data_IF_781068678366
#
_entry.id   IF_781068678366
#
_cell.length_a   1.000
_cell.length_b   1.000
_cell.length_c   1.000
_cell.angle_alpha   90.00
_cell.angle_beta   90.00
_cell.angle_gamma   90.00
#
_symmetry.space_group_name_H-M   'P 1'
#
loop_
_entity.id
_entity.type
_entity.pdbx_description
1 polymer ?
#
# COMPACT_ATOMS: atom_id res chain seq x y z
N UNK A 1 -20.27 -12.21 35.39
CA UNK A 1 -21.32 -12.90 34.28
C UNK A 1 -21.48 -12.25 33.50
N UNK A 2 -20.53 -11.19 32.49
CA UNK A 2 -20.69 -10.12 31.59
C UNK A 2 -20.43 -11.12 30.17
N UNK A 3 -19.72 -12.47 29.74
CA UNK A 3 -19.00 -12.39 28.32
C UNK A 3 -20.55 -12.88 27.36
N UNK A 4 -21.60 -12.43 27.85
CA UNK A 4 -22.43 -13.14 26.51
C UNK A 4 -23.08 -11.66 25.71
N UNK A 5 -22.49 -10.55 26.03
CA UNK A 5 -22.80 -9.42 24.92
C UNK A 5 -21.99 -9.58 23.56
N UNK A 6 -20.72 -9.19 24.28
CA UNK A 6 -19.35 -9.12 23.26
C UNK A 6 -19.82 -10.47 21.94
N UNK A 7 -19.89 -11.42 22.09
CA UNK A 7 -19.87 -12.65 21.21
C UNK A 7 -21.43 -12.42 20.93
N UNK A 8 -22.28 -12.11 21.05
CA UNK A 8 -23.79 -11.73 20.54
C UNK A 8 -23.69 -10.94 18.96
N UNK A 9 -22.69 -9.59 19.51
CA UNK A 9 -22.60 -8.68 18.39
C UNK A 9 -21.67 -8.92 17.18
N UNK A 10 -20.60 -9.24 17.61
CA UNK A 10 -19.68 -9.91 16.90
C UNK A 10 -20.69 -11.21 15.54
N UNK A 11 -21.64 -12.16 16.62
CA UNK A 11 -22.13 -13.03 15.49
C UNK A 11 -23.29 -12.16 14.81
N UNK A 12 -23.82 -11.35 15.51
CA UNK A 12 -24.47 -10.57 14.05
C UNK A 12 -24.08 -9.84 13.25
N UNK A 13 -23.01 -8.73 13.74
CA UNK A 13 -21.92 -8.87 12.34
C UNK A 13 -21.75 -9.72 11.34
N UNK A 14 -21.52 -10.66 11.77
CA UNK A 14 -21.19 -12.05 10.85
C UNK A 14 -22.21 -12.46 10.19
N UNK A 15 -23.49 -12.63 10.54
CA UNK A 15 -24.83 -13.42 9.96
C UNK A 15 -25.06 -11.74 8.92
N UNK A 16 -24.95 -10.84 9.29
CA UNK A 16 -25.78 -9.52 8.43
C UNK A 16 -24.34 -9.71 7.09
N UNK A 17 -23.13 -9.71 7.74
CA UNK A 17 -22.32 -10.10 6.53
C UNK A 17 -22.43 -10.91 4.97
N UNK A 18 -22.99 -12.02 5.90
CA UNK A 18 -23.57 -13.49 5.11
C UNK A 18 -25.20 -13.21 4.59
N UNK A 19 -25.62 -12.60 4.47
CA UNK A 19 -27.27 -12.10 3.79
C UNK A 19 -26.83 -11.89 2.61
N UNK A 20 -27.66 -12.18 1.79
CA UNK A 20 -27.58 -12.44 0.43
C UNK A 20 -28.82 -11.24 0.10
N UNK A 21 -27.67 -10.15 -0.06
CA UNK A 21 -28.51 -8.69 -0.40
C UNK A 21 -28.43 -8.94 -1.75
N UNK A 22 -29.75 -8.95 -2.41
CA UNK A 22 -29.75 -8.93 -3.87
C UNK A 22 -28.87 -8.02 -4.59
N UNK A 23 -28.00 -8.23 -5.58
CA UNK A 23 -27.05 -7.49 -6.17
C UNK A 23 -27.04 -6.60 -6.42
N UNK A 24 -26.71 -5.58 -5.16
CA UNK A 24 -26.21 -4.54 -5.02
C UNK A 24 -24.72 -4.80 -6.35
N UNK A 25 -24.66 -4.46 -7.83
CA UNK A 25 -23.74 -4.56 -8.63
C UNK A 25 -22.46 -3.93 -7.53
N UNK A 26 -21.52 -4.46 -6.17
CA UNK A 26 -20.62 -3.81 -5.53
C UNK A 26 -19.35 -3.90 -6.59
N UNK A 27 -19.23 -2.95 -7.60
CA UNK A 27 -18.42 -2.49 -8.25
C UNK A 27 -17.73 -1.94 -8.10
N UNK A 28 -16.52 -1.42 -8.10
CA UNK A 28 -16.19 -0.48 -7.44
C UNK A 28 -16.10 0.49 -8.95
N UNK A 29 -15.96 2.09 -8.50
CA UNK A 29 -16.44 2.74 -9.70
C UNK A 29 -15.87 2.73 -11.27
N UNK A 30 -14.28 2.12 -11.38
CA UNK A 30 -13.48 1.55 -12.64
C UNK A 30 -14.45 0.48 -13.40
N UNK A 31 -14.93 -0.38 -12.41
CA UNK A 31 -15.81 -1.74 -12.66
C UNK A 31 -17.10 -1.05 -13.40
N UNK A 32 -17.78 -0.30 -13.12
CA UNK A 32 -19.15 0.28 -13.63
C UNK A 32 -18.78 1.25 -15.02
N UNK A 33 -17.82 1.82 -14.93
CA UNK A 33 -17.28 2.20 -16.01
C UNK A 33 -16.72 1.73 -17.58
N UNK A 34 -16.31 0.40 -16.69
CA UNK A 34 -15.74 -0.19 -17.46
C UNK A 34 -16.32 -1.56 -18.45
N UNK A 35 -17.19 -1.65 -18.02
CA UNK A 35 -18.21 -3.00 -17.62
C UNK A 35 -17.04 -4.28 -17.52
N UNK A 36 -15.71 -4.39 -17.08
CA UNK A 36 -15.11 -5.16 -16.86
C UNK A 36 -15.58 -5.75 -14.72
N UNK A 37 -15.07 -6.78 -15.31
CA UNK A 37 -15.22 -7.64 -13.70
C UNK A 37 -14.08 -7.28 -13.16
N UNK A 38 -13.65 -7.24 -11.65
CA UNK A 38 -12.54 -6.96 -10.94
C UNK A 38 -11.34 -7.72 -11.22
N UNK A 39 -12.28 -9.29 -11.39
CA UNK A 39 -10.91 -10.12 -11.69
C UNK A 39 -9.93 -9.94 -13.21
N UNK A 40 -10.20 -9.04 -14.25
CA UNK A 40 -9.89 -9.03 -15.05
C UNK A 40 -8.89 -7.86 -14.93
N UNK A 41 -8.54 -7.07 -13.82
CA UNK A 41 -8.01 -6.18 -13.55
C UNK A 41 -6.65 -6.61 -12.91
N UNK A 42 -7.53 -7.47 -11.44
CA UNK A 42 -6.51 -7.96 -10.54
C UNK A 42 -6.18 -9.50 -10.40
N UNK A 43 -5.13 -10.00 -10.02
CA UNK A 43 -4.83 -11.02 -9.34
C UNK A 43 -5.40 -11.41 -8.13
N UNK A 44 -5.67 -10.36 -7.27
CA UNK A 44 -5.97 -10.41 -5.95
C UNK A 44 -6.03 -9.31 -5.71
N UNK A 45 -7.54 -8.43 -5.12
CA UNK A 45 -7.38 -7.11 -5.12
C UNK A 45 -6.17 -6.62 -3.64
N UNK A 46 -5.39 -5.62 -4.15
CA UNK A 46 -5.37 -4.22 -5.17
C UNK A 46 -4.04 -5.17 -5.96
N UNK A 47 -3.95 -6.36 -5.95
CA UNK A 47 -2.96 -6.71 -7.25
C UNK A 47 -3.23 -6.69 -8.80
N UNK A 48 -2.18 -5.89 -9.48
CA UNK A 48 -2.76 -6.02 -11.04
C UNK A 48 -2.44 -7.01 -11.69
N UNK A 49 -3.21 -7.31 -12.90
CA UNK A 49 -2.91 -8.19 -13.85
C UNK A 49 -1.97 -7.09 -15.37
N UNK A 50 -1.60 -7.84 -16.05
CA UNK A 50 -1.38 -7.27 -17.27
C UNK A 50 -2.62 -6.25 -17.94
N UNK A 51 -3.58 -6.80 -17.48
CA UNK A 51 -4.72 -5.47 -18.25
C UNK A 51 -5.33 -4.63 -17.03
N UNK A 52 -5.18 -4.98 -15.93
CA UNK A 52 -5.03 -4.00 -14.75
C UNK A 52 -3.63 -2.75 -14.97
N UNK A 53 -2.65 -3.22 -15.39
CA UNK A 53 -1.43 -2.30 -15.34
C UNK A 53 -1.73 -1.28 -16.50
N UNK A 54 -2.23 -2.23 -18.13
CA UNK A 54 -2.56 -1.10 -18.62
C UNK A 54 -3.31 -0.24 -18.77
N UNK A 55 -4.95 -0.58 -18.00
CA UNK A 55 -5.53 0.46 -17.54
C UNK A 55 -4.79 1.65 -16.93
N UNK A 56 -4.53 1.51 -15.82
CA UNK A 56 -3.93 2.27 -14.72
C UNK A 56 -2.56 2.94 -16.02
N UNK A 57 -1.63 2.91 -16.63
CA UNK A 57 -1.04 3.68 -17.36
C UNK A 57 -1.92 4.19 -18.30
N UNK A 58 -2.89 3.92 -19.03
CA UNK A 58 -3.78 4.51 -19.95
C UNK A 58 -4.46 5.51 -19.09
N UNK A 59 -4.07 6.01 -17.80
CA UNK A 59 -4.76 6.98 -17.27
C UNK A 59 -6.14 6.54 -16.76
N UNK A 60 -6.73 5.18 -16.72
CA UNK A 60 -7.50 4.72 -16.02
C UNK A 60 -8.87 5.34 -17.28
N UNK A 61 -8.36 4.60 -18.55
CA UNK A 61 -9.30 5.15 -19.56
C UNK A 61 -8.76 3.65 -20.48
N UNK A 62 -9.92 3.29 -21.82
CA UNK A 62 -10.01 2.49 -22.60
C UNK A 62 -9.29 3.07 -23.80
N UNK A 63 -8.90 1.92 -24.37
CA UNK A 63 -8.41 2.27 -25.78
C UNK A 63 -9.72 2.42 -26.81
N UNK A 64 -10.90 1.73 -26.60
CA UNK A 64 -11.80 1.64 -27.32
C UNK A 64 -13.08 1.13 -26.00
N UNK A 65 -13.48 1.93 -26.02
CA UNK A 65 -14.83 1.91 -25.01
C UNK A 65 -15.93 1.14 -25.96
N UNK A 66 -16.81 0.74 -25.14
CA UNK A 66 -18.08 0.28 -25.97
C UNK A 66 -18.49 1.11 -26.14
N UNK A 67 -19.06 0.76 -27.83
CA UNK A 67 -19.63 1.71 -28.42
C UNK A 67 -20.95 2.27 -27.99
N UNK A 68 -21.72 1.77 -26.99
CA UNK A 68 -22.94 2.06 -26.27
C UNK A 68 -22.58 2.39 -24.94
N UNK A 69 -21.17 2.64 -24.43
CA UNK A 69 -21.33 3.15 -22.69
C UNK A 69 -20.44 4.24 -23.07
N UNK A 70 -20.31 5.32 -23.94
CA UNK A 70 -19.16 6.02 -23.46
C UNK A 70 -20.07 7.32 -22.99
N UNK A 71 -20.33 7.39 -21.51
CA UNK A 71 -20.55 8.05 -20.35
C UNK A 71 -19.70 8.76 -19.71
N UNK A 72 -19.83 10.52 -20.28
CA UNK A 72 -18.54 11.22 -19.45
C UNK A 72 -19.07 10.87 -17.88
N UNK A 73 -17.93 11.15 -17.41
CA UNK A 73 -18.24 11.00 -15.32
C UNK A 73 -19.49 12.30 -14.84
N UNK A 74 -19.01 12.97 -16.03
CA UNK A 74 -20.16 14.44 -15.44
C UNK A 74 -21.37 14.85 -17.01
N UNK A 75 -21.81 14.01 -17.25
CA UNK A 75 -22.51 14.55 -18.23
C UNK A 75 -24.07 14.89 -17.35
N UNK A 76 -23.94 16.18 -17.92
CA UNK A 76 -25.34 16.56 -17.36
C UNK A 76 -26.36 17.07 -18.26
N UNK A 77 -26.30 16.38 -19.56
CA UNK A 77 -27.32 16.09 -20.74
C UNK A 77 -28.70 15.57 -19.95
N UNK A 78 -29.73 16.02 -20.48
CA UNK A 78 -31.05 15.65 -19.87
C UNK A 78 -31.39 14.17 -20.49
N UNK A 79 -31.08 14.53 -21.99
CA UNK A 79 -31.53 13.62 -23.06
C UNK A 79 -30.25 12.28 -22.81
N UNK A 80 -29.32 12.53 -22.25
CA UNK A 80 -27.98 11.64 -22.39
C UNK A 80 -28.17 9.85 -21.39
N UNK A 81 -27.89 9.13 -21.64
CA UNK A 81 -27.62 7.89 -20.70
C UNK A 81 -27.55 8.69 -19.10
N UNK A 82 -27.72 7.31 -18.35
CA UNK A 82 -28.03 8.22 -16.57
C UNK A 82 -26.42 8.18 -16.35
N UNK A 83 -25.51 9.47 -15.60
CA UNK A 83 -24.61 9.14 -15.68
C UNK A 83 -23.83 8.31 -14.19
N UNK A 84 -22.72 7.79 -14.37
CA UNK A 84 -22.00 6.65 -13.87
C UNK A 84 -21.40 7.68 -12.60
N UNK A 85 -21.94 7.27 -11.66
CA UNK A 85 -21.23 7.66 -10.43
C UNK A 85 -19.99 7.56 -10.00
N UNK A 86 -18.85 8.15 -9.94
CA UNK A 86 -17.62 7.72 -10.35
C UNK A 86 -17.16 7.39 -8.67
N UNK A 87 -18.13 6.97 -7.60
CA UNK A 87 -17.94 6.80 -6.16
C UNK A 87 -17.92 5.24 -6.10
N UNK A 88 -16.60 5.21 -5.60
CA UNK A 88 -17.05 3.93 -4.79
C UNK A 88 -16.22 3.85 -3.04
N UNK A 89 -16.49 3.15 -2.16
CA UNK A 89 -16.33 3.05 -0.97
C UNK A 89 -15.65 1.49 -0.50
N UNK A 90 -14.89 1.31 -0.03
CA UNK A 90 -14.73 0.19 1.01
C UNK A 90 -14.52 0.43 2.32
N UNK A 91 -14.63 -1.03 3.60
CA UNK A 91 -14.96 -1.06 4.87
C UNK A 91 -14.09 -2.03 5.19
N UNK A 92 -13.11 -1.75 5.96
CA UNK A 92 -12.18 -3.02 6.70
C UNK A 92 -12.72 -3.64 7.82
N UNK A 93 -13.05 -4.35 8.13
CA UNK A 93 -12.76 -4.71 10.19
C UNK A 93 -12.49 -6.08 10.41
N UNK A 94 -11.89 -5.79 11.39
CA UNK A 94 -10.71 -7.04 11.60
C UNK A 94 -10.78 -7.35 13.38
N UNK A 95 -10.77 -8.49 13.63
CA UNK A 95 -10.20 -8.96 15.02
C UNK A 95 -8.39 -9.47 15.01
N UNK A 96 -7.90 -8.98 15.76
CA UNK A 96 -6.88 -9.42 16.10
C UNK A 96 -6.39 -10.39 17.46
N UNK A 97 -5.55 -11.09 17.11
CA UNK A 97 -5.08 -11.55 18.40
C UNK A 97 -3.45 -11.46 18.28
N UNK A 98 -3.17 -11.31 19.35
CA UNK A 98 -1.73 -11.47 19.71
C UNK A 98 -1.03 -12.43 20.82
N UNK A 99 0.10 -12.89 20.78
CA UNK A 99 0.74 -14.00 21.28
C UNK A 99 0.70 -13.22 23.19
N UNK A 100 0.86 -12.03 23.05
CA UNK A 100 1.09 -11.07 24.33
C UNK A 100 0.65 -9.94 24.21
N UNK A 101 -0.41 -9.72 24.70
CA UNK A 101 -0.98 -8.44 24.55
C UNK A 101 -0.06 -6.85 24.73
N UNK A 102 -0.24 -5.72 24.04
CA UNK A 102 0.53 -4.84 23.96
C UNK A 102 0.27 -3.75 25.76
N UNK A 103 0.87 -3.74 26.07
CA UNK A 103 0.80 -3.40 27.44
C UNK A 103 1.61 -1.59 27.53
N UNK A 104 1.78 -1.29 26.34
CA UNK A 104 2.85 -0.20 27.09
C UNK A 104 2.23 1.03 25.80
N UNK A 105 0.66 0.81 25.76
CA UNK A 105 0.04 2.30 25.96
C UNK A 105 -0.30 2.59 27.25
N UNK A 106 -0.23 4.57 27.74
CA UNK A 106 -1.20 5.06 28.50
C UNK A 106 -2.47 5.67 28.44
N UNK A 107 -2.80 5.03 27.25
CA UNK A 107 -4.41 5.28 26.88
C UNK A 107 -5.05 3.90 26.68
N UNK A 108 -5.04 2.83 26.99
CA UNK A 108 -6.05 1.63 27.09
C UNK A 108 -7.57 1.90 26.87
N UNK A 109 -7.92 2.77 26.95
CA UNK A 109 -9.11 3.04 26.87
C UNK A 109 -9.63 3.88 25.61
N UNK A 110 -8.93 4.10 24.44
CA UNK A 110 -9.26 4.60 23.17
C UNK A 110 -9.04 3.58 22.40
N UNK A 111 -8.18 2.46 22.38
CA UNK A 111 -7.88 1.84 21.01
C UNK A 111 -8.94 0.17 21.20
N UNK A 112 -9.56 -0.16 20.33
CA UNK A 112 -10.19 -1.60 20.05
C UNK A 112 -8.89 -2.67 20.84
N UNK A 113 -9.02 -3.10 22.41
CA UNK A 113 -8.54 -4.51 22.81
C UNK A 113 -8.18 -5.57 21.44
N UNK A 114 -6.98 -6.28 21.92
CA UNK A 114 -7.15 -7.52 21.28
C UNK A 114 -8.53 -7.86 21.47
N UNK A 115 -8.60 -9.27 20.78
CA UNK A 115 -10.15 -9.77 20.47
C UNK A 115 -10.68 -9.43 20.39
N UNK A 116 -10.98 -8.12 20.01
CA UNK A 116 -12.27 -6.89 19.79
C UNK A 116 -12.60 -6.74 18.27
N UNK A 117 -13.39 -7.03 17.84
CA UNK A 117 -13.84 -6.16 16.29
C UNK A 117 -13.77 -4.47 16.11
N UNK A 118 -12.58 -4.35 15.20
CA UNK A 118 -12.50 -3.21 15.24
C UNK A 118 -12.77 -2.67 13.53
N UNK A 119 -13.04 -1.40 13.37
CA UNK A 119 -13.33 -0.69 12.04
C UNK A 119 -11.59 -0.81 11.71
N UNK A 120 -10.73 -1.00 10.68
CA UNK A 120 -9.46 -0.52 10.45
C UNK A 120 -9.33 0.25 9.97
N UNK A 121 -10.27 0.49 8.71
CA UNK A 121 -10.42 1.11 7.72
C UNK A 121 -11.67 1.45 6.99
N UNK A 122 -12.33 2.85 6.87
CA UNK A 122 -13.18 3.07 6.29
C UNK A 122 -12.94 4.41 4.66
N UNK A 123 -13.00 3.74 3.52
CA UNK A 123 -12.99 4.66 2.59
C UNK A 123 -13.84 4.69 1.59
N UNK A 124 -13.77 6.37 0.99
CA UNK A 124 -14.19 6.70 0.37
C UNK A 124 -13.08 7.17 -1.01
N UNK A 125 -13.71 6.45 -2.18
CA UNK A 125 -12.86 6.62 -3.69
C UNK A 125 -13.89 8.15 -4.53
N UNK A 126 -13.50 8.66 -4.98
CA UNK A 126 -13.35 9.53 -6.16
C UNK A 126 -12.78 9.08 -7.36
N UNK A 127 -13.08 7.97 -8.28
CA UNK A 127 -12.26 7.47 -8.86
C UNK A 127 -13.20 7.10 -10.75
N UNK A 128 -12.18 7.52 -11.56
CA UNK A 128 -12.96 7.62 -12.74
C UNK A 128 -12.11 8.12 -14.12
N UNK A 129 -12.64 8.30 -14.88
CA UNK A 129 -12.61 8.97 -16.14
C UNK A 129 -12.70 10.44 -16.04
N UNK A 130 -12.09 11.38 -16.33
CA UNK A 130 -12.18 12.87 -16.61
C UNK A 130 -12.22 13.19 -18.02
N UNK A 131 -11.72 12.49 -18.98
CA UNK A 131 -11.57 12.53 -20.54
C UNK A 131 -11.06 11.67 -21.04
N UNK A 132 -10.77 11.52 -22.72
CA UNK A 132 -10.46 10.35 -23.34
C UNK A 132 -8.86 10.30 -22.66
N UNK A 133 -8.21 11.16 -22.40
CA UNK A 133 -6.83 10.74 -22.41
C UNK A 133 -6.59 11.47 -20.46
N UNK A 134 -7.37 11.75 -19.86
CA UNK A 134 -7.11 11.91 -18.38
C UNK A 134 -8.19 10.91 -17.65
N UNK A 135 -7.23 10.67 -16.42
CA UNK A 135 -8.48 10.30 -15.26
C UNK A 135 -7.53 9.92 -14.21
N UNK A 136 -8.06 8.97 -13.41
CA UNK A 136 -7.71 8.89 -11.43
C UNK A 136 -8.46 8.64 -10.19
N UNK A 137 -8.09 8.57 -9.69
CA UNK A 137 -8.62 8.67 -8.14
C UNK A 137 -8.13 9.46 -7.04
N UNK A 138 -9.15 10.03 -5.98
CA UNK A 138 -8.48 10.28 -4.74
C UNK A 138 -9.20 9.60 -3.77
N UNK A 139 -8.59 9.21 -3.03
CA UNK A 139 -8.64 8.65 -1.76
C UNK A 139 -9.02 9.32 -0.50
N UNK A 140 -10.42 9.19 0.08
CA UNK A 140 -10.41 9.17 1.66
C UNK A 140 -10.54 8.65 2.40
N UNK A 141 -9.34 8.27 3.72
CA UNK A 141 -9.54 6.85 4.69
C UNK A 141 -10.00 7.86 6.05
N UNK A 142 -10.70 6.85 6.93
CA UNK A 142 -11.23 7.00 7.88
C UNK A 142 -10.28 6.07 8.34
N UNK A 143 -9.22 6.02 9.65
CA UNK A 143 -8.77 5.05 10.27
C UNK A 143 -10.09 4.90 12.03
N UNK A 144 -10.35 3.89 12.01
CA UNK A 144 -11.26 3.47 13.03
C UNK A 144 -10.66 3.08 14.25
N UNK A 145 -9.53 3.28 14.42
CA UNK A 145 -8.60 2.87 15.78
C UNK A 145 -7.58 3.70 15.86
N UNK A 146 -7.46 4.86 15.20
CA UNK A 146 -7.08 5.87 15.53
C UNK A 146 -7.96 6.99 15.77
N UNK A 147 -9.19 6.43 15.22
CA UNK A 147 -9.93 7.92 15.02
C UNK A 147 -10.29 9.14 14.71
N UNK A 148 -9.02 9.00 13.27
CA UNK A 148 -8.55 10.12 12.44
C UNK A 148 -8.70 9.65 10.86
N UNK A 149 -9.18 10.89 10.29
CA UNK A 149 -9.46 10.53 8.69
C UNK A 149 -8.37 12.09 8.04
N UNK A 150 -7.86 11.27 6.81
CA UNK A 150 -6.84 11.19 5.99
C UNK A 150 -7.25 11.71 4.73
N UNK A 151 -6.46 12.39 3.65
CA UNK A 151 -6.49 12.18 2.05
C UNK A 151 -5.30 11.08 2.47
N UNK A 152 -5.98 9.34 1.89
CA UNK A 152 -4.86 8.85 1.90
C UNK A 152 -4.47 8.33 0.14
N UNK A 153 -4.79 8.18 -0.64
CA UNK A 153 -4.06 7.90 -1.96
C UNK A 153 -4.48 8.99 -2.90
N UNK A 154 -3.71 9.30 -3.81
CA UNK A 154 -4.23 10.46 -4.76
C UNK A 154 -3.29 10.02 -6.08
N UNK A 155 -3.90 9.64 -7.16
CA UNK A 155 -3.48 8.88 -8.71
C UNK A 155 -4.12 9.61 -9.68
N UNK A 156 -3.81 11.52 -10.62
CA UNK A 156 -4.44 11.26 -11.60
C UNK A 156 -3.81 11.36 -12.61
N UNK A 157 -3.76 10.93 -13.71
CA UNK A 157 -2.80 11.25 -14.76
C UNK A 157 -3.21 11.45 -16.21
N UNK A 158 -2.22 12.31 -17.30
CA UNK A 158 -3.06 11.70 -18.73
C UNK A 158 -1.93 10.83 -19.62
N UNK A 159 -2.31 10.61 -20.05
CA UNK A 159 -1.51 9.75 -21.22
C UNK A 159 -2.34 9.49 -22.37
N UNK A 160 -1.17 9.41 -23.67
CA UNK A 160 -1.53 9.06 -24.87
C UNK A 160 -0.81 7.98 -25.29
N UNK A 161 -1.25 7.63 -26.43
CA UNK A 161 -0.79 6.26 -26.80
C UNK A 161 -0.57 6.61 -28.69
N UNK A 162 0.82 5.99 -28.93
CA UNK A 162 1.26 6.18 -30.05
C UNK A 162 1.25 4.59 -30.37
N UNK A 163 0.79 4.06 -31.79
CA UNK A 163 0.88 2.98 -32.56
C UNK A 163 1.51 2.83 -33.86
N UNK A 164 2.65 2.00 -34.34
CA UNK A 164 2.77 2.17 -35.76
C UNK A 164 3.11 0.78 -36.04
N UNK A 165 3.40 0.28 -37.22
CA UNK A 165 3.99 -1.39 -36.87
C UNK A 165 5.21 -1.70 -36.57
N UNK A 166 5.33 -1.10 -35.90
CA UNK A 166 6.89 -1.31 -35.69
C UNK A 166 7.37 -1.01 -34.66
N UNK A 167 6.25 0.52 -33.78
CA UNK A 167 6.56 0.61 -32.20
C UNK A 167 4.84 1.56 -31.85
N UNK A 168 4.78 0.59 -30.78
CA UNK A 168 3.64 1.06 -29.64
C UNK A 168 4.44 1.83 -28.41
N UNK A 169 3.80 3.01 -28.25
CA UNK A 169 4.29 3.79 -27.26
C UNK A 169 3.09 4.00 -26.11
N UNK A 170 2.57 4.12 -24.98
CA UNK A 170 2.26 4.40 -24.06
C UNK A 170 2.83 5.50 -23.03
N UNK A 171 2.70 6.75 -23.02
CA UNK A 171 2.96 7.43 -22.37
C UNK A 171 2.31 8.59 -21.51
N UNK A 172 2.63 9.33 -20.75
CA UNK A 172 2.07 10.10 -19.47
C UNK A 172 2.66 10.68 -18.42
N UNK A 173 1.86 11.63 -18.11
CA UNK A 173 2.01 11.69 -16.37
C UNK A 173 1.45 11.82 -15.39
N UNK A 174 1.91 11.61 -14.08
CA UNK A 174 0.98 11.02 -12.69
C UNK A 174 1.46 12.05 -12.20
N UNK A 175 0.05 12.72 -11.53
CA UNK A 175 0.52 13.47 -10.24
C UNK A 175 -0.06 12.67 -8.83
N UNK A 176 0.49 12.37 -8.01
CA UNK A 176 0.32 11.61 -6.87
C UNK A 176 1.44 11.72 -5.45
N UNK A 177 0.47 11.41 -4.69
CA UNK A 177 0.58 11.73 -3.28
C UNK A 177 1.92 10.62 -2.26
N UNK A 178 2.55 9.97 -3.57
CA UNK A 178 3.23 8.67 -2.90
C UNK A 178 4.13 7.98 -3.91
N UNK A 179 5.23 8.09 -3.81
CA UNK A 179 6.06 6.92 -4.84
C UNK A 179 5.35 5.19 -5.23
N UNK A 180 5.05 4.61 -3.96
CA UNK A 180 4.58 3.63 -3.98
C UNK A 180 2.62 3.16 -5.16
N UNK A 181 2.04 4.73 -5.11
CA UNK A 181 1.03 5.01 -5.49
C UNK A 181 0.99 4.62 -7.23
N UNK A 182 2.43 5.46 -8.07
CA UNK A 182 2.75 5.54 -9.35
C UNK A 182 3.06 4.00 -9.35
N UNK A 183 3.43 3.21 -8.58
CA UNK A 183 3.89 1.42 -8.76
C UNK A 183 2.67 0.78 -9.39
N UNK A 184 3.05 0.01 -10.90
CA UNK A 184 1.94 -0.41 -11.57
C UNK A 184 2.47 -2.10 -11.35
N UNK A 185 3.22 -2.30 -10.33
CA UNK A 185 3.66 -3.83 -10.34
C UNK A 185 3.53 -4.52 -9.00
N UNK A 186 2.66 -3.69 -7.67
CA UNK A 186 2.63 -3.81 -6.11
C UNK A 186 3.85 -4.60 -5.37
N UNK A 187 4.36 -4.36 -5.97
CA UNK A 187 6.40 -4.67 -5.29
C UNK A 187 6.56 -3.57 -4.66
N UNK A 188 6.13 -2.34 -4.16
CA UNK A 188 6.16 -1.10 -3.03
C UNK A 188 4.42 -1.19 -2.26
N UNK A 189 5.02 -0.80 -1.04
CA UNK A 189 3.70 -0.77 -0.14
C UNK A 189 2.50 -1.06 -0.16
N UNK A 190 2.39 0.63 -0.65
CA UNK A 190 1.34 1.13 -0.69
C UNK A 190 0.15 0.09 -1.42
N UNK A 191 0.89 -0.40 -2.33
CA UNK A 191 0.02 -1.72 -3.25
C UNK A 191 0.43 -3.21 -2.84
N UNK A 192 1.41 -2.98 -2.11
CA UNK A 192 1.91 -4.42 -2.04
C UNK A 192 1.85 -5.08 -1.18
N UNK A 193 2.04 -6.43 -0.63
CA UNK A 193 1.90 -7.59 0.42
C UNK A 193 2.54 -7.38 1.36
N UNK A 194 2.31 -7.18 2.64
CA UNK A 194 0.97 -7.35 3.18
C UNK A 194 -0.52 -6.25 2.57
N UNK A 195 -1.78 -6.89 2.33
CA UNK A 195 -2.06 -5.96 1.80
C UNK A 195 -3.09 -5.31 2.60
N UNK A 196 -3.28 -5.42 4.43
CA UNK A 196 -3.72 -5.45 5.38
C UNK A 196 -2.59 -5.76 6.42
N UNK A 197 -2.29 -5.06 7.28
CA UNK A 197 -1.97 -5.20 8.64
C UNK A 197 -2.90 -4.98 9.52
N UNK A 198 -3.11 -5.61 10.99
CA UNK A 198 -3.37 -4.99 12.35
C UNK A 198 -3.34 -3.90 13.06
N UNK A 199 -4.13 -2.78 13.03
CA UNK A 199 -3.87 -1.72 13.90
C UNK A 199 -3.74 -1.76 15.01
N UNK A 200 -3.36 -3.10 15.75
CA UNK A 200 -3.31 -3.05 17.70
C UNK A 200 -2.09 -3.97 17.39
N UNK A 201 -1.54 -4.75 16.48
CA UNK A 201 -0.45 -5.01 16.78
C UNK A 201 1.00 -4.43 16.69
N UNK A 202 2.08 -4.73 17.33
CA UNK A 202 3.48 -4.42 17.32
C UNK A 202 4.21 -4.15 15.95
N UNK A 203 4.71 -3.41 15.26
CA UNK A 203 5.43 -3.31 13.92
C UNK A 203 6.59 -2.53 14.22
N UNK A 204 7.82 -3.45 13.35
CA UNK A 204 9.18 -3.15 13.24
C UNK A 204 8.98 -1.90 13.28
N UNK A 205 10.42 -1.40 13.78
CA UNK A 205 10.67 0.16 13.60
C UNK A 205 11.08 0.95 12.58
N UNK A 206 12.04 0.28 12.22
CA UNK A 206 12.51 0.64 10.89
C UNK A 206 12.12 -0.21 9.05
N UNK A 207 11.95 0.80 8.55
CA UNK A 207 11.93 0.91 6.72
C UNK A 207 12.60 1.37 6.43
N UNK A 208 12.51 1.35 4.45
CA UNK A 208 13.73 2.47 3.71
C UNK A 208 11.93 3.24 3.80
N UNK A 209 13.21 4.94 3.01
CA UNK A 209 12.00 5.24 2.36
C UNK A 209 11.04 4.98 1.64
N UNK A 210 11.57 4.26 0.59
CA UNK A 210 10.68 3.88 -0.60
C UNK A 210 9.10 2.93 -0.18
N UNK A 211 9.57 2.47 1.06
CA UNK A 211 8.41 1.88 2.14
C UNK A 211 7.81 2.39 3.00
N UNK A 212 7.09 3.09 2.28
CA UNK A 212 6.07 4.00 2.55
C UNK A 212 6.21 5.80 3.30
N UNK A 213 7.31 5.89 3.43
CA UNK A 213 8.28 6.66 4.65
C UNK A 213 7.79 8.29 4.23
N UNK A 214 7.22 8.72 2.97
CA UNK A 214 6.55 9.66 2.31
C UNK A 214 5.13 9.64 2.17
N UNK A 215 4.09 8.57 2.63
CA UNK A 215 3.34 8.21 1.89
C UNK A 215 2.08 9.44 2.55
N UNK A 216 1.12 10.17 2.13
CA UNK A 216 0.26 11.12 2.40
C UNK A 216 1.07 12.18 2.59
N UNK A 217 2.26 12.56 2.46
CA UNK A 217 3.02 13.81 3.22
C UNK A 217 3.86 14.34 1.93
N UNK A 218 3.55 13.58 0.41
CA UNK A 218 4.19 14.82 -0.54
C UNK A 218 3.26 14.69 -1.58
N UNK A 219 3.66 15.73 -2.39
CA UNK A 219 3.17 15.68 -4.35
C UNK A 219 3.99 15.52 -4.98
N UNK A 220 4.02 14.42 -5.77
CA UNK A 220 5.00 14.10 -7.26
C UNK A 220 4.12 14.38 -8.42
N UNK A 221 5.31 14.69 -9.10
CA UNK A 221 5.10 14.62 -10.81
C UNK A 221 5.86 13.67 -11.32
N UNK A 222 5.33 12.73 -11.69
CA UNK A 222 6.32 11.93 -12.76
C UNK A 222 5.81 11.70 -13.98
N UNK A 223 6.56 11.58 -14.94
CA UNK A 223 6.81 10.90 -16.32
C UNK A 223 7.10 9.81 -16.67
N UNK A 224 6.52 9.06 -17.47
CA UNK A 224 6.12 7.62 -17.76
C UNK A 224 6.14 7.05 -18.81
N UNK A 225 6.24 5.77 -19.78
CA UNK A 225 6.46 5.26 -20.73
C UNK A 225 6.39 4.35 -20.77
N UNK A 226 6.14 3.55 -21.64
CA UNK A 226 5.68 1.66 -21.92
C UNK A 226 6.38 1.48 -23.38
N UNK A 227 7.14 1.31 -23.64
CA UNK A 227 7.33 0.82 -25.07
C UNK A 227 7.32 -0.72 -25.68
N UNK A 228 6.84 -0.96 -26.64
CA UNK A 228 6.57 -2.10 -27.17
C UNK A 228 6.03 -2.89 -26.00
N UNK A 229 5.12 -2.57 -24.63
CA UNK A 229 4.44 -3.19 -23.92
C UNK A 229 5.88 -4.23 -23.23
N UNK A 230 7.13 -3.53 -23.49
CA UNK A 230 8.50 -4.58 -22.98
C UNK A 230 8.94 -3.69 -21.83
N UNK A 231 9.42 -2.31 -22.41
CA UNK A 231 10.25 -1.20 -21.53
C UNK A 231 9.67 -0.32 -20.83
N UNK A 232 9.37 -0.61 -19.70
CA UNK A 232 8.85 0.57 -18.74
C UNK A 232 10.09 1.94 -18.21
N UNK A 233 9.53 2.58 -18.13
CA UNK A 233 10.77 4.03 -17.59
C UNK A 233 9.86 4.66 -16.82
N UNK A 234 10.11 5.34 -15.72
CA UNK A 234 9.36 6.59 -14.92
C UNK A 234 10.90 7.73 -14.12
N UNK A 235 10.37 8.74 -14.47
CA UNK A 235 11.21 9.43 -13.86
C UNK A 235 9.95 11.01 -13.70
N UNK A 236 10.89 10.98 -12.13
CA UNK A 236 10.36 12.06 -11.42
C UNK A 236 10.19 12.92 -10.30
N UNK A 237 10.08 13.62 -9.74
CA UNK A 237 10.56 14.11 -8.37
C UNK A 237 8.76 14.28 -7.08
N UNK A 238 9.13 14.45 -5.88
CA UNK A 238 8.18 14.67 -4.94
C UNK A 238 9.07 15.85 -4.26
N UNK A 239 8.00 16.73 -3.38
CA UNK A 239 7.89 17.53 -2.35
C UNK A 239 7.08 17.50 -1.49
N UNK A 240 7.50 18.45 -0.13
CA UNK A 240 6.42 18.43 0.72
C UNK A 240 5.51 19.05 0.18
N UNK A 241 3.70 18.78 0.54
CA UNK A 241 2.90 19.39 -0.34
C UNK A 241 2.18 20.17 0.68
N UNK A 242 3.23 20.88 1.11
CA UNK A 242 2.55 22.55 1.91
C UNK A 242 1.82 23.45 1.65
N UNK A 243 2.45 24.11 0.12
CA UNK A 243 1.88 25.32 0.08
C UNK A 243 0.87 25.11 -1.05
N UNK A 244 0.96 24.52 -2.67
CA UNK A 244 0.39 24.44 -4.10
C UNK A 244 -0.75 23.17 -3.51
N UNK A 245 -0.33 22.12 -3.36
CA UNK A 245 -1.12 20.54 -2.69
C UNK A 245 -1.81 20.36 -1.35
N UNK A 246 -1.50 21.22 -0.87
CA UNK A 246 -1.78 21.18 0.55
C UNK A 246 -2.87 19.95 0.75
N UNK A 247 -3.63 20.19 -0.25
CA UNK A 247 -5.10 19.22 0.54
C UNK A 247 -4.70 17.31 0.47
N UNK A 248 -3.12 17.74 -0.55
CA UNK A 248 -2.53 15.71 -0.58
C UNK A 248 -2.55 15.52 0.87
N UNK A 249 -2.57 16.16 1.80
CA UNK A 249 -1.71 16.08 3.35
C UNK A 249 -3.14 16.40 4.40
N UNK A 250 -4.10 16.50 3.67
CA UNK A 250 -5.34 16.82 4.67
C UNK A 250 -5.55 15.98 5.21
N UNK A 251 -5.71 16.11 6.86
CA UNK A 251 -5.60 15.09 7.57
C UNK A 251 -4.38 14.79 8.13
N UNK A 252 -3.21 15.05 8.28
CA UNK A 252 -1.87 14.66 8.29
C UNK A 252 -1.26 15.62 9.29
N UNK A 253 -1.06 15.37 10.75
CA UNK A 253 -0.74 15.61 11.67
C UNK A 253 0.91 16.10 11.24
N UNK A 254 0.96 17.57 11.03
CA UNK A 254 2.23 18.05 11.20
C UNK A 254 3.30 17.83 11.62
N UNK A 255 2.87 18.00 13.00
CA UNK A 255 4.47 17.65 14.10
C UNK A 255 4.88 16.58 13.73
N UNK A 256 4.40 15.60 13.44
CA UNK A 256 4.97 13.90 13.08
C UNK A 256 5.56 13.53 11.82
N UNK A 257 4.68 14.56 10.68
CA UNK A 257 5.24 14.51 9.07
C UNK A 257 6.33 14.64 8.68
N UNK A 258 7.20 14.10 7.64
CA UNK A 258 8.20 14.21 6.94
C UNK A 258 8.51 15.89 5.99
N UNK A 259 9.24 16.51 6.58
CA UNK A 259 9.56 17.50 5.90
C UNK A 259 10.58 17.53 5.18
N UNK A 260 10.44 17.94 3.81
CA UNK A 260 11.85 17.74 2.59
C UNK A 260 12.34 18.73 2.42
N UNK A 261 13.57 18.74 2.10
CA UNK A 261 14.46 19.69 1.81
C UNK A 261 14.82 19.78 0.22
N UNK A 262 13.80 20.58 -0.34
CA UNK A 262 13.47 20.73 -1.93
C UNK A 262 12.60 19.41 -2.80
N UNK A 263 13.39 18.67 -3.74
CA UNK A 263 12.92 17.79 -4.48
C UNK A 263 13.56 16.61 -4.37
N UNK A 264 12.77 15.87 -4.05
CA UNK A 264 13.05 14.44 -3.86
C UNK A 264 13.02 13.29 -5.35
N UNK A 265 13.93 13.22 -5.82
CA UNK A 265 14.00 12.70 -7.40
C UNK A 265 13.91 10.89 -7.21
N UNK A 266 12.69 10.51 -8.22
CA UNK A 266 12.10 9.25 -8.28
C UNK A 266 12.52 8.96 -9.54
N UNK A 267 13.10 7.38 -10.12
CA UNK A 267 12.89 7.28 -11.40
C UNK A 267 13.00 5.41 -11.12
N UNK A 268 12.14 4.55 -12.07
CA UNK A 268 12.29 3.58 -12.20
C UNK A 268 12.05 2.83 -13.68
N UNK A 269 13.26 1.89 -14.03
CA UNK A 269 13.02 0.86 -15.43
C UNK A 269 12.42 -0.15 -15.17
N UNK A 270 12.11 -1.28 -15.95
CA UNK A 270 11.04 -2.42 -15.70
C UNK A 270 11.36 -3.07 -17.25
N UNK A 271 11.93 -4.03 -17.36
CA UNK A 271 11.59 -5.08 -18.28
C UNK A 271 10.54 -6.11 -17.88
N UNK A 272 9.61 -6.05 -18.96
CA UNK A 272 8.42 -7.20 -18.77
C UNK A 272 7.95 -7.80 -20.28
N UNK A 273 7.74 -9.04 -19.97
CA UNK A 273 7.34 -9.76 -20.90
C UNK A 273 5.98 -10.67 -20.46
N UNK A 274 5.56 -10.82 -21.70
CA UNK A 274 4.14 -11.65 -22.02
C UNK A 274 4.04 -12.62 -22.70
N UNK A 275 3.23 -13.73 -22.45
CA UNK A 275 3.60 -14.80 -23.43
C UNK A 275 2.30 -15.91 -22.93
N UNK A 276 1.49 -16.77 -24.34
CA UNK A 276 0.75 -17.42 -23.92
C UNK A 276 -0.36 -16.80 -23.80
N UNK A 277 -0.46 -15.91 -24.97
CA UNK A 277 -1.70 -14.85 -25.21
C UNK A 277 -2.43 -14.30 -23.87
N UNK A 278 -1.07 -13.74 -22.98
CA UNK A 278 -0.90 -13.09 -22.16
C UNK A 278 -1.37 -13.58 -20.81
N UNK A 279 -1.83 -15.08 -20.61
CA UNK A 279 -1.81 -15.87 -19.64
C UNK A 279 -0.37 -16.40 -18.67
N UNK A 280 0.60 -15.69 -19.32
CA UNK A 280 2.17 -15.93 -18.21
C UNK A 280 2.70 -14.20 -18.45
N UNK A 281 3.01 -13.22 -17.67
CA UNK A 281 3.72 -12.09 -17.53
C UNK A 281 5.01 -12.39 -16.55
N UNK A 282 6.07 -11.36 -17.15
CA UNK A 282 7.19 -11.61 -16.15
C UNK A 282 7.94 -10.44 -16.24
N UNK A 283 8.36 -9.56 -14.60
CA UNK A 283 9.24 -8.36 -14.81
C UNK A 283 10.35 -8.45 -14.07
N UNK A 284 11.09 -8.14 -14.21
CA UNK A 284 12.61 -7.53 -13.73
C UNK A 284 12.60 -5.75 -13.79
N UNK A 285 12.85 -5.33 -12.31
CA UNK A 285 12.81 -3.97 -12.20
C UNK A 285 13.82 -3.38 -11.66
N UNK A 286 14.16 -2.01 -11.50
CA UNK A 286 15.15 -1.48 -10.45
C UNK A 286 14.73 -0.11 -10.39
N UNK A 287 14.44 0.35 -9.22
CA UNK A 287 14.29 2.10 -9.10
C UNK A 287 14.98 2.60 -8.13
N UNK A 288 14.40 4.23 -7.71
CA UNK A 288 15.03 4.37 -6.57
C UNK A 288 14.47 5.97 -6.23
N UNK A 289 14.92 6.21 -5.20
CA UNK A 289 14.61 7.63 -4.37
C UNK A 289 15.27 8.32 -4.03
N UNK A 290 15.64 9.69 -4.02
CA UNK A 290 16.42 10.01 -3.00
C UNK A 290 16.14 11.48 -2.49
N UNK A 291 16.28 11.65 -1.11
CA UNK A 291 15.59 12.30 -0.47
C UNK A 291 16.46 13.16 0.73
N UNK A 292 16.03 14.61 1.18
CA UNK A 292 16.58 15.51 2.17
C UNK A 292 15.81 15.30 3.22
N UNK A 293 15.53 15.39 4.19
CA UNK A 293 14.41 15.34 5.29
C UNK A 293 14.76 16.09 6.53
N UNK A 294 14.37 16.86 6.94
CA UNK A 294 14.41 17.97 7.96
C UNK A 294 14.03 16.76 9.83
N UNK A 295 14.98 16.60 10.57
CA UNK A 295 15.11 15.61 11.29
C UNK A 295 13.55 15.77 12.54
N UNK A 296 13.32 17.39 12.83
CA UNK A 296 12.24 17.79 13.49
C UNK A 296 11.34 18.53 12.51
N UNK A 297 10.54 17.84 11.99
CA UNK A 297 9.36 18.37 10.81
C UNK A 297 8.87 19.97 11.57
N UNK A 298 8.99 20.37 12.37
CA UNK A 298 8.58 21.60 13.53
C UNK A 298 9.15 22.65 13.07
N UNK A 299 10.33 22.05 12.89
CA UNK A 299 11.34 23.29 13.02
C UNK A 299 12.17 22.47 11.78
N UNK A 300 11.76 23.10 10.71
CA UNK A 300 12.17 22.93 9.20
C UNK A 300 13.22 23.73 8.79
N UNK A 301 14.57 23.84 9.19
CA UNK A 301 15.23 24.76 9.36
C UNK A 301 17.33 23.54 9.66
N UNK A 302 18.07 24.27 9.06
CA UNK A 302 19.23 23.51 9.54
C UNK A 302 19.53 22.62 9.06
N UNK A 303 20.62 22.00 9.30
CA UNK A 303 21.23 20.55 8.64
C UNK A 303 20.21 19.32 8.30
N UNK A 304 19.90 19.05 7.53
CA UNK A 304 18.89 17.68 7.03
C UNK A 304 19.27 16.39 6.61
N UNK A 305 18.74 15.25 6.96
CA UNK A 305 18.97 13.86 6.91
C UNK A 305 18.94 14.01 5.03
N UNK A 306 19.85 13.00 4.44
CA UNK A 306 19.61 12.32 3.47
C UNK A 306 19.49 11.20 3.59
N UNK A 307 18.47 10.37 2.09
CA UNK A 307 18.16 9.28 2.32
C UNK A 307 18.44 8.82 0.85
N UNK A 308 19.26 7.46 0.79
CA UNK A 308 19.17 6.71 -0.83
C UNK A 308 19.09 5.87 -1.02
N UNK A 309 17.67 5.44 -1.78
CA UNK A 309 17.35 4.15 -1.92
C UNK A 309 17.46 3.52 -3.30
N UNK A 310 18.09 2.42 -3.40
CA UNK A 310 17.71 1.63 -4.57
C UNK A 310 16.80 0.74 -3.94
N UNK A 311 16.74 0.33 -5.30
CA UNK A 311 15.79 -0.97 -5.42
C UNK A 311 15.54 -1.86 -6.37
N UNK A 312 15.67 -3.75 -6.19
CA UNK A 312 15.29 -4.27 -7.70
C UNK A 312 14.43 -5.44 -6.93
N UNK A 313 13.29 -5.01 -7.98
CA UNK A 313 12.32 -6.15 -7.75
C UNK A 313 11.84 -7.01 -9.26
N UNK A 314 10.74 -7.80 -8.79
CA UNK A 314 10.76 -9.00 -9.67
C UNK A 314 9.14 -9.43 -9.22
N UNK A 315 8.28 -9.70 -10.87
CA UNK A 315 7.10 -10.70 -10.54
C UNK A 315 7.05 -11.48 -11.38
N UNK A 316 6.74 -12.31 -11.43
CA UNK A 316 5.74 -13.47 -12.03
C UNK A 316 4.61 -14.12 -12.00
N UNK A 317 3.73 -13.15 -12.96
CA UNK A 317 2.25 -14.00 -12.72
C UNK A 317 1.71 -14.86 -13.77
N UNK A 318 0.97 -15.84 -13.38
CA UNK A 318 0.16 -17.21 -14.50
C UNK A 318 -1.52 -16.81 -14.01
N UNK A 319 -2.36 -16.44 -15.02
CA UNK A 319 -3.36 -15.81 -14.91
C UNK A 319 -4.41 -16.48 -15.90
N UNK A 320 -5.15 -17.71 -15.40
CA UNK A 320 -6.31 -18.29 -15.93
C UNK A 320 -7.52 -17.78 -15.21
N UNK A 321 -8.78 -18.27 -16.00
CA UNK A 321 -9.86 -18.28 -15.49
C UNK A 321 -10.32 -19.09 -13.97
N UNK A 322 -9.02 -20.26 -14.13
CA UNK A 322 -9.47 -21.53 -12.96
C UNK A 322 -8.14 -21.19 -12.22
N UNK A 323 -7.06 -20.68 -12.29
CA UNK A 323 -5.94 -20.60 -11.77
C UNK A 323 -5.07 -19.57 -11.79
N UNK A 324 -4.44 -18.54 -10.82
CA UNK A 324 -3.73 -17.46 -10.50
C UNK A 324 -2.79 -17.57 -9.97
N UNK A 325 -1.78 -17.14 -10.20
CA UNK A 325 -0.48 -17.22 -9.01
C UNK A 325 0.27 -16.35 -9.77
N UNK A 326 1.00 -15.72 -8.31
CA UNK A 326 1.64 -14.49 -8.63
C UNK A 326 2.78 -14.96 -7.43
N UNK A 327 3.95 -14.65 -8.14
CA UNK A 327 5.03 -14.09 -7.57
C UNK A 327 5.86 -13.13 -7.40
N UNK A 328 6.71 -12.42 -5.87
CA UNK A 328 7.12 -11.16 -6.00
C UNK A 328 7.76 -10.94 -5.44
N UNK A 329 9.29 -10.12 -5.31
CA UNK A 329 9.98 -10.04 -4.60
C UNK A 329 10.65 -8.44 -4.82
N UNK A 330 10.80 -7.99 -3.60
CA UNK A 330 11.36 -6.50 -3.78
C UNK A 330 12.78 -6.40 -2.78
N UNK A 331 13.71 -5.90 -3.40
CA UNK A 331 15.06 -5.87 -2.23
C UNK A 331 15.34 -4.29 -2.50
N UNK A 332 14.98 -3.50 -1.42
CA UNK A 332 16.01 -2.33 -1.03
C UNK A 332 16.99 -1.94 -0.39
N UNK A 333 17.70 -1.44 -1.05
CA UNK A 333 19.10 -0.84 0.06
C UNK A 333 19.02 0.70 -0.04
N UNK A 334 18.86 1.02 1.62
CA UNK A 334 19.07 2.44 1.59
C UNK A 334 19.79 2.83 2.26
N UNK A 335 20.99 4.45 1.43
CA UNK A 335 22.28 4.65 2.33
C UNK A 335 21.32 5.83 3.10
N UNK A 336 21.87 6.04 4.61
CA UNK A 336 21.55 6.96 5.17
C UNK A 336 22.61 8.38 5.51
N UNK A 337 22.57 9.31 5.45
CA UNK A 337 23.87 10.72 6.12
C UNK A 337 23.32 11.15 6.98
N UNK A 338 23.08 11.49 7.99
CA UNK A 338 22.54 11.71 8.95
C UNK A 338 22.85 12.75 9.57
N UNK A 339 23.46 13.98 8.81
CA UNK A 339 23.79 14.78 9.09
C UNK A 339 23.08 16.02 10.37
N UNK A 340 21.74 16.15 10.06
CA UNK A 340 21.01 16.78 11.08
C UNK A 340 20.57 15.95 12.37
N UNK A 341 20.31 14.78 12.60
CA UNK A 341 19.74 13.78 13.46
C UNK A 341 21.41 13.91 14.19
N UNK A 342 21.82 13.27 13.70
CA UNK A 342 23.43 13.19 14.65
C UNK A 342 24.02 14.43 15.14
N UNK A 343 23.67 16.04 14.28
CA UNK A 343 24.08 17.25 14.99
C UNK A 343 23.16 17.38 16.58
N UNK A 344 22.02 17.08 16.29
CA UNK A 344 20.96 17.13 17.60
C UNK A 344 20.95 16.09 18.54
N UNK A 345 21.87 15.17 17.92
CA UNK A 345 22.17 13.90 19.20
C UNK A 345 20.67 12.88 19.09
N UNK A 346 19.75 13.00 17.91
CA UNK A 346 18.66 12.02 17.45
C UNK A 346 19.27 10.56 16.79
N UNK A 347 20.84 10.40 16.38
CA UNK A 347 21.19 9.33 15.77
C UNK A 347 22.60 9.22 16.68
N UNK A 348 23.12 8.16 16.87
CA UNK A 348 24.17 8.03 17.25
C UNK A 348 25.80 7.80 16.23
N UNK A 349 25.06 7.73 14.82
CA UNK A 349 25.85 7.49 13.73
C UNK A 349 25.71 8.75 12.81
N UNK A 350 26.66 8.98 11.93
CA UNK A 350 26.64 10.01 11.23
C UNK A 350 26.14 9.23 10.03
N UNK A 351 26.49 7.86 10.12
CA UNK A 351 25.53 7.36 8.56
C UNK A 351 24.88 5.72 9.14
N UNK A 352 24.28 5.56 8.42
CA UNK A 352 23.66 4.17 8.32
C UNK A 352 23.16 3.76 7.49
N UNK A 353 23.21 2.17 7.24
CA UNK A 353 22.48 1.43 6.28
C UNK A 353 21.47 0.84 6.43
N UNK A 354 20.55 0.66 5.76
CA UNK A 354 19.58 -0.09 6.22
C UNK A 354 19.25 -1.04 4.64
N UNK A 355 18.53 -2.28 5.00
CA UNK A 355 18.13 -2.93 3.72
C UNK A 355 16.50 -3.57 4.22
N UNK A 356 15.92 -4.12 2.81
CA UNK A 356 14.29 -4.60 3.12
C UNK A 356 14.17 -5.52 2.38
N UNK A 357 13.89 -7.03 2.14
CA UNK A 357 13.57 -7.91 1.53
C UNK A 357 11.86 -7.84 2.00
N UNK A 358 10.87 -8.24 0.71
CA UNK A 358 9.82 -8.22 0.97
C UNK A 358 9.79 -9.66 -0.56
N UNK A 359 8.92 -10.71 -0.31
CA UNK A 359 8.82 -11.63 -1.22
C UNK A 359 7.51 -12.65 -0.63
N UNK A 360 6.66 -12.90 -1.69
CA UNK A 360 5.45 -13.28 -1.85
C UNK A 360 5.42 -14.34 -2.66
N UNK A 361 4.36 -15.18 -2.60
CA UNK A 361 4.00 -16.34 -3.53
C UNK A 361 2.57 -16.45 -3.23
N UNK A 362 1.49 -16.13 -4.00
CA UNK A 362 0.44 -16.17 -3.85
C UNK A 362 -0.50 -17.02 -4.80
N UNK A 363 -1.20 -18.20 -4.31
CA UNK A 363 -2.40 -18.87 -5.58
C UNK A 363 -3.58 -18.61 -5.26
N UNK A 364 -4.61 -18.34 -6.53
CA UNK A 364 -5.84 -18.37 -6.03
C UNK A 364 -5.99 -19.59 -7.46
N UNK A 365 -7.59 -19.97 -6.61
CA UNK A 365 -8.57 -21.07 -7.38
C UNK A 365 -9.90 -20.52 -7.63
N UNK A 366 -10.31 -20.56 -8.69
CA UNK A 366 -11.43 -19.93 -9.28
C UNK A 366 -11.77 -18.31 -8.90
N UNK A 367 -10.66 -18.00 -8.63
CA UNK A 367 -10.89 -16.33 -8.15
C UNK A 367 -11.54 -16.44 -6.58
N UNK A 368 -12.04 -17.20 -5.64
CA UNK A 368 -12.50 -17.33 -4.78
C UNK A 368 -12.05 -18.03 -3.80
N UNK A 369 -10.68 -18.95 -4.10
CA UNK A 369 -9.79 -19.43 -2.83
C UNK A 369 -8.55 -19.22 -2.44
N UNK A 370 -8.24 -18.23 -1.89
CA UNK A 370 -6.77 -17.73 -2.27
C UNK A 370 -5.53 -18.46 -0.91
N UNK A 371 -4.64 -18.39 -1.07
CA UNK A 371 -3.40 -19.19 -0.28
C UNK A 371 -2.26 -18.21 -0.42
N UNK A 372 -1.78 -17.31 0.53
CA UNK A 372 -0.60 -16.19 0.61
C UNK A 372 0.48 -16.80 1.33
N UNK A 373 1.85 -16.89 0.83
CA UNK A 373 2.70 -16.67 1.72
C UNK A 373 3.65 -15.97 1.42
N UNK A 374 4.38 -15.16 2.50
CA UNK A 374 5.47 -14.27 2.45
C UNK A 374 6.45 -13.91 3.40
N UNK A 375 7.37 -13.65 3.19
CA UNK A 375 8.87 -13.61 3.62
C UNK A 375 8.90 -11.93 3.97
N UNK A 376 9.43 -11.52 4.80
CA UNK A 376 9.54 -9.95 5.46
C UNK A 376 11.53 -10.07 6.06
N UNK A 377 11.74 -9.15 5.22
CA UNK A 377 13.15 -8.63 6.41
C UNK A 377 13.73 -7.47 6.05
N UNK A 378 13.66 -6.89 7.75
CA UNK A 378 14.88 -5.56 7.42
C UNK A 378 16.20 -5.72 7.88
N UNK A 379 16.94 -5.12 7.63
CA UNK A 379 18.54 -5.66 8.09
C UNK A 379 19.01 -4.29 8.10
N UNK A 380 19.72 -3.62 9.36
CA UNK A 380 21.00 -2.78 9.20
C UNK A 380 21.96 -2.50 10.17
N UNK A 381 22.59 -1.59 10.24
CA UNK A 381 23.34 -0.72 11.06
C UNK A 381 22.60 -0.32 12.07
N UNK A 382 23.58 -0.35 13.43
CA UNK A 382 22.65 -0.49 14.78
C UNK A 382 23.13 1.00 14.99
N UNK A 383 22.18 2.07 15.80
CA UNK A 383 22.12 2.58 16.31
C UNK A 383 21.17 2.58 17.00
N UNK A 384 21.64 3.19 18.42
CA UNK A 384 21.22 3.85 19.48
C UNK A 384 19.95 4.51 19.55
N UNK A 385 20.36 5.94 19.05
CA UNK A 385 19.43 7.04 19.20
C UNK A 385 18.34 7.28 18.24
N UNK A 386 18.82 6.42 16.90
CA UNK A 386 17.35 5.94 16.20
C UNK A 386 16.42 5.10 17.05
N UNK A 387 16.83 3.85 17.63
CA UNK A 387 16.21 2.34 17.62
C UNK A 387 16.16 2.11 18.60
N UNK A 388 16.54 2.75 19.99
CA UNK A 388 16.24 2.69 21.21
C UNK A 388 15.67 3.52 22.05
N UNK A 389 14.15 3.52 21.64
CA UNK A 389 13.65 4.15 22.73
C UNK A 389 13.55 4.72 24.29
N UNK A 390 14.00 3.46 24.90
CA UNK A 390 13.46 2.77 25.93
C UNK A 390 12.51 2.67 26.62
N UNK A 391 11.13 2.24 26.09
CA UNK A 391 10.23 1.68 26.02
C UNK A 391 9.73 0.17 25.41
N UNK A 392 8.54 -0.36 26.37
CA UNK A 392 8.59 -1.39 26.03
C UNK A 392 7.43 -1.79 24.99
N UNK A 393 7.55 -2.90 23.87
CA UNK A 393 7.21 -3.14 22.60
C UNK A 393 8.31 -2.24 21.64
N UNK A 394 8.15 -1.19 21.42
CA UNK A 394 8.29 -0.21 20.23
C UNK A 394 10.02 -0.24 20.55
N UNK A 395 10.61 -0.15 21.38
CA UNK A 395 12.19 -0.08 21.42
C UNK A 395 12.95 -1.47 20.89
N UNK A 396 14.47 -1.04 20.82
CA UNK A 396 15.27 -2.20 20.39
C UNK A 396 16.27 -1.74 21.71
N UNK A 397 16.47 -3.13 22.53
CA UNK A 397 17.60 -2.94 23.54
C UNK A 397 18.76 -2.61 23.07
N UNK A 398 19.46 -3.56 22.03
CA UNK A 398 20.59 -3.31 21.20
C UNK A 398 20.76 -2.45 20.28
N UNK A 399 20.18 -1.54 19.79
CA UNK A 399 20.40 0.17 19.47
C UNK A 399 20.10 -0.59 17.20
N UNK A 400 19.29 -1.99 17.63
CA UNK A 400 19.74 -2.40 15.94
C UNK A 400 18.20 -2.48 15.31
N UNK A 401 17.94 -2.22 13.77
CA UNK A 401 16.65 -2.39 13.28
C UNK A 401 16.06 -3.82 13.01
N UNK A 402 17.33 -4.88 13.14
CA UNK A 402 16.88 -6.19 12.20
C UNK A 402 15.78 -6.63 12.69
N UNK A 403 14.51 -6.26 11.85
CA UNK A 403 13.41 -7.33 11.91
C UNK A 403 13.14 -8.52 10.89
N UNK A 404 12.79 -9.91 10.88
CA UNK A 404 12.34 -10.94 10.09
C UNK A 404 10.78 -11.30 10.58
N UNK A 405 9.80 -11.73 9.53
CA UNK A 405 8.70 -12.55 9.97
C UNK A 405 8.27 -13.22 8.43
N UNK A 406 7.61 -14.27 8.60
CA UNK A 406 6.92 -14.90 7.71
C UNK A 406 5.37 -14.84 7.80
N UNK A 407 4.58 -14.71 6.90
CA UNK A 407 3.11 -14.74 6.49
C UNK A 407 2.30 -15.77 5.91
N UNK A 408 1.44 -16.15 6.45
CA UNK A 408 0.56 -17.13 5.49
C UNK A 408 -0.64 -16.79 5.75
N UNK A 409 -1.44 -16.52 4.58
CA UNK A 409 -2.72 -15.45 4.48
C UNK A 409 -3.56 -17.08 3.61
N UNK A 410 -4.95 -16.86 4.50
CA UNK A 410 -6.03 -17.92 3.45
C UNK A 410 -6.73 -16.59 3.04
N UNK A 411 -7.17 -16.67 1.84
CA UNK A 411 -8.42 -15.74 1.18
C UNK A 411 -9.69 -16.42 0.97
N UNK A 412 -11.20 -16.02 1.50
CA UNK A 412 -12.01 -16.46 0.59
C UNK A 412 -12.64 -15.71 0.23
N UNK A 413 -13.35 -15.46 -1.15
CA UNK A 413 -14.12 -14.36 -1.73
C UNK A 413 -15.25 -15.16 -2.42
N UNK A 414 -16.28 -15.29 -1.90
CA UNK A 414 -17.95 -15.75 -1.47
C UNK A 414 -18.17 -14.99 -2.90
N UNK A 415 -18.19 -13.69 -3.09
CA UNK A 415 -19.01 -12.65 -3.92
C UNK A 415 -17.77 -11.61 -4.43
N UNK A 416 -17.90 -10.83 -5.75
CA UNK A 416 -16.83 -10.23 -5.95
C UNK A 416 -16.45 -8.78 -5.26
N UNK A 417 -17.71 -8.50 -4.22
CA UNK A 417 -17.59 -7.19 -3.77
C UNK A 417 -16.92 -7.53 -1.38
N UNK A 418 -16.33 -8.95 -1.83
CA UNK A 418 -16.40 -9.29 -0.50
C UNK A 418 -15.14 -10.05 -0.38
N UNK A 419 -14.15 -10.21 0.35
CA UNK A 419 -12.99 -10.86 0.70
C UNK A 419 -13.06 -10.95 2.88
N UNK A 420 -12.75 -12.38 2.80
CA UNK A 420 -12.84 -12.76 4.13
C UNK A 420 -10.93 -13.33 4.00
N UNK A 421 -10.19 -12.61 5.23
CA UNK A 421 -8.96 -12.95 4.99
C UNK A 421 -8.38 -13.76 6.29
N UNK A 422 -7.77 -14.76 6.65
CA UNK A 422 -7.31 -15.26 7.95
C UNK A 422 -5.81 -14.78 7.47
N UNK A 423 -5.59 -14.43 8.17
CA UNK A 423 -3.87 -14.16 8.11
C UNK A 423 -3.17 -14.47 9.78
N UNK A 424 -1.48 -15.05 9.68
CA UNK A 424 -0.89 -15.15 10.65
C UNK A 424 0.54 -14.47 10.35
N UNK A 425 0.70 -13.67 10.80
CA UNK A 425 2.13 -12.97 11.26
C UNK A 425 2.93 -13.75 12.38
N UNK A 426 4.24 -14.27 12.08
CA UNK A 426 5.15 -15.13 12.74
C UNK A 426 6.38 -14.33 12.38
N UNK A 427 6.81 -13.77 13.87
CA UNK A 427 8.00 -12.95 14.16
C UNK A 427 9.41 -13.97 14.12
N UNK A 428 10.33 -14.00 13.79
CA UNK A 428 11.51 -14.74 14.33
C UNK A 428 12.36 -13.94 14.73
N UNK A 429 12.59 -12.85 14.27
CA UNK A 429 13.75 -11.54 14.42
C UNK A 429 12.64 -10.02 14.70
N UNK A 430 12.86 -9.19 16.10
CA UNK A 430 12.12 -7.97 15.93
C UNK A 430 12.98 -7.19 16.70
N UNK A 431 12.85 -5.57 15.95
CA UNK A 431 13.30 -4.85 16.60
C UNK A 431 14.98 -5.13 17.43
N UNK A 432 16.18 -6.00 16.47
CA UNK A 432 17.25 -6.27 16.51
C UNK A 432 17.61 -7.70 17.30
N UNK A 433 16.60 -8.15 17.70
CA UNK A 433 16.54 -9.49 18.74
C UNK A 433 15.85 -10.83 18.32
N UNK A 434 16.05 -11.58 19.23
CA UNK A 434 14.99 -12.76 18.97
C UNK A 434 14.49 -12.73 20.23
N UNK A 435 14.65 -12.42 21.36
CA UNK A 435 14.79 -12.68 22.60
C UNK A 435 14.79 -11.29 23.46
N UNK A 436 13.84 -10.68 24.27
CA UNK A 436 14.27 -9.81 25.25
C UNK A 436 14.56 -8.25 24.15
N UNK A 437 13.80 -8.18 23.36
CA UNK A 437 14.47 -7.61 22.21
C UNK A 437 14.46 -5.85 22.46
N UNK A 438 13.49 -5.17 23.26
CA UNK A 438 12.90 -4.44 23.89
C UNK A 438 13.74 -4.38 25.24
N UNK A 439 14.09 -4.71 25.67
CA UNK A 439 15.25 -5.03 27.34
C UNK A 439 13.75 -5.17 27.81
N UNK A 440 12.92 -5.16 28.17
CA UNK A 440 11.92 -5.29 29.32
C UNK A 440 11.46 -6.91 29.22
N UNK A 441 12.02 -7.96 28.69
CA UNK A 441 11.08 -9.25 28.63
C UNK A 441 10.26 -9.57 27.72
N UNK A 442 10.48 -8.79 26.22
CA UNK A 442 9.28 -9.03 25.00
C UNK A 442 10.11 -10.17 24.28
N UNK A 443 9.44 -11.39 24.03
CA UNK A 443 10.73 -11.41 22.88
C UNK A 443 9.95 -11.23 21.15
N UNK A 444 10.80 -11.85 19.83
CA UNK A 444 10.13 -11.78 18.77
C UNK A 444 8.68 -12.24 18.49
N UNK A 445 9.04 -13.07 18.72
CA UNK A 445 7.24 -14.48 19.03
C UNK A 445 6.19 -13.72 19.86
N UNK A 446 6.47 -12.84 20.81
CA UNK A 446 5.86 -12.16 21.48
C UNK A 446 4.52 -10.98 20.64
N UNK A 447 5.33 -10.48 19.61
CA UNK A 447 4.19 -10.22 18.96
C UNK A 447 3.95 -11.08 17.41
N UNK A 448 4.03 -12.16 17.92
CA UNK A 448 3.00 -12.66 16.57
C UNK A 448 1.23 -12.80 16.70
N UNK A 449 0.74 -12.50 15.37
CA UNK A 449 -0.48 -12.69 15.64
C UNK A 449 -1.22 -12.88 14.72
N UNK A 450 -2.82 -13.16 14.67
CA UNK A 450 -3.51 -13.67 14.29
C UNK A 450 -4.39 -12.35 13.54
N UNK A 451 -4.76 -11.97 12.36
CA UNK A 451 -5.61 -11.51 11.49
C UNK A 451 -6.76 -12.29 11.12
N UNK A 452 -8.32 -11.82 11.59
CA UNK A 452 -9.19 -12.09 11.04
C UNK A 452 -9.79 -11.24 10.14
N UNK A 453 -9.70 -10.50 9.06
CA UNK A 453 -9.99 -9.06 7.82
C UNK A 453 -11.38 -9.65 7.42
N UNK A 454 -12.52 -8.95 7.54
CA UNK A 454 -13.36 -8.79 6.76
C UNK A 454 -13.59 -7.48 5.47
N UNK A 455 -12.92 -7.72 4.77
CA UNK A 455 -13.11 -6.80 3.59
C UNK A 455 -14.69 -6.69 2.42
N UNK A 456 -14.95 -5.40 2.02
CA UNK A 456 -16.28 -5.33 1.69
C UNK A 456 -15.77 -3.86 0.71
N UNK A 457 -16.64 -4.32 -0.49
CA UNK A 457 -16.21 -3.08 -1.80
C UNK A 457 -17.39 -3.00 -2.80
N UNK A 458 -17.65 -1.44 -2.48
CA UNK A 458 -19.30 -1.08 -3.06
C UNK A 458 -18.83 0.21 -4.31
#
# INVERSE_FOLDING_TARGET
MNTSRAGQSAAWVVVAALLPFEAAHAVPSFARQTGFECVACHVSWPELTSVGRQFKLGAYTLTTPPKDEQHPLLSFDKDGPSPIVPLAAFLQAAVTHTARTNTGGTDSATFPKEDELALQQASLFLAGRLSEHAGGFVQWSYDGVEHHSAIDNVDLRVAHRYESDRLKILYGLSLNNNPGVSDIYNTLPVWGFPFATSSVAATPAASTLLQEGLAQQVVGLTAYSLWNRTLYAELGGYRTADKAFSVFRAGIDRSTAAVLDGSAPYWRLALQHEWGDGTHSAMLGVQGLSARRFPDPTQAQGPTDRFRDVGIDAQYQYVTDTHRISAQMSYIRERQTLDGSFASGASSNPTNRLSSLTSKLTYYYNTKYGLSLAYLRTHGDGDAGLYSTGEPVNGSANGRPDSSAYIVELNWLPWRDRRFTLQYTGYQKFNGARNNYDGFGRNARDNNNWLLLMWFAF
#
